data_IF_436170440661
#
_entry.id   IF_436170440661
#
_cell.length_a   1.000
_cell.length_b   1.000
_cell.length_c   1.000
_cell.angle_alpha   90.00
_cell.angle_beta   90.00
_cell.angle_gamma   90.00
#
_symmetry.space_group_name_H-M   'P 1'
#
loop_
_entity.id
_entity.type
_entity.pdbx_description
1 polymer ?
#
# COMPACT_ATOMS: atom_id res chain seq x y z
N UNK A 1 5.95 3.32 -20.93
CA UNK A 1 4.58 4.29 -21.62
C UNK A 1 5.45 4.35 -23.32
N UNK A 2 6.68 4.45 -23.89
CA UNK A 2 6.84 4.75 -25.37
C UNK A 2 6.46 3.35 -25.86
N UNK A 3 6.72 1.89 -25.03
CA UNK A 3 6.09 0.64 -25.74
C UNK A 3 4.35 0.25 -25.64
N UNK A 4 3.68 1.55 -24.78
CA UNK A 4 2.34 1.16 -24.88
C UNK A 4 2.24 0.02 -23.73
N UNK A 5 2.88 -0.24 -22.83
CA UNK A 5 2.91 -1.28 -21.49
C UNK A 5 2.23 -0.84 -20.57
N UNK A 6 2.51 0.68 -20.19
CA UNK A 6 2.17 1.68 -19.16
C UNK A 6 1.36 2.73 -19.54
N UNK A 7 0.25 3.04 -19.23
CA UNK A 7 -0.21 3.93 -19.13
C UNK A 7 0.34 5.61 -18.84
N UNK A 8 0.38 6.82 -18.98
CA UNK A 8 0.98 7.86 -18.19
C UNK A 8 0.32 8.10 -17.20
N UNK A 9 1.60 8.20 -15.85
CA UNK A 9 1.34 7.93 -14.78
C UNK A 9 1.78 9.58 -13.85
N UNK A 10 1.59 9.58 -12.80
CA UNK A 10 2.29 10.37 -11.81
C UNK A 10 2.47 10.01 -10.92
N UNK A 11 4.41 9.88 -10.22
CA UNK A 11 4.72 9.38 -9.68
C UNK A 11 5.68 10.60 -8.31
N UNK A 12 4.93 10.36 -7.28
CA UNK A 12 5.01 11.37 -6.14
C UNK A 12 5.97 10.51 -5.32
N UNK A 13 6.73 10.83 -4.81
CA UNK A 13 8.11 10.58 -3.82
C UNK A 13 7.69 11.66 -2.44
N UNK A 14 6.89 10.88 -1.92
CA UNK A 14 6.79 11.34 -0.64
C UNK A 14 7.89 10.88 0.97
N UNK A 15 7.62 11.57 1.73
CA UNK A 15 8.11 11.26 3.52
C UNK A 15 7.30 11.23 4.27
N UNK A 16 7.57 9.74 5.11
CA UNK A 16 6.52 10.31 6.53
C UNK A 16 7.00 11.41 7.71
N UNK A 17 7.55 12.74 6.83
CA UNK A 17 8.27 13.71 7.33
C UNK A 17 8.73 13.65 8.57
N UNK A 18 9.96 13.24 8.36
CA UNK A 18 11.26 13.60 9.74
C UNK A 18 11.22 15.15 9.67
N UNK A 19 11.68 15.67 11.58
CA UNK A 19 11.92 17.19 11.99
C UNK A 19 13.53 17.02 11.69
N UNK A 20 13.92 15.82 11.46
CA UNK A 20 15.73 15.78 11.90
C UNK A 20 16.29 14.50 10.93
N UNK A 21 17.63 15.01 10.81
CA UNK A 21 18.74 13.54 10.44
C UNK A 21 18.86 12.72 11.30
N UNK A 22 18.43 12.39 12.60
CA UNK A 22 18.40 11.76 13.88
C UNK A 22 17.02 10.90 13.89
N UNK A 23 15.67 11.53 12.72
CA UNK A 23 14.58 10.57 13.32
C UNK A 23 14.59 8.94 12.26
N UNK A 24 15.42 9.48 11.15
CA UNK A 24 15.54 8.44 10.35
C UNK A 24 15.91 7.02 11.38
N UNK A 25 16.78 7.39 12.31
CA UNK A 25 17.41 6.07 12.89
C UNK A 25 16.54 5.53 14.50
N UNK A 26 15.49 6.33 14.21
CA UNK A 26 14.45 5.77 15.74
C UNK A 26 12.88 5.21 14.95
N UNK A 27 13.74 4.06 14.81
CA UNK A 27 12.26 2.66 14.23
C UNK A 27 11.21 2.97 15.02
N UNK A 28 10.98 3.32 16.15
CA UNK A 28 9.43 3.58 17.28
C UNK A 28 8.85 4.88 16.41
N UNK A 29 9.87 5.90 16.24
CA UNK A 29 9.08 7.39 16.22
C UNK A 29 9.12 6.64 14.47
N UNK A 30 9.69 6.04 13.57
CA UNK A 30 9.04 6.06 12.28
C UNK A 30 7.69 4.74 12.40
N UNK A 31 7.63 4.23 12.94
CA UNK A 31 6.25 3.23 13.22
C UNK A 31 5.31 4.36 13.50
N UNK A 32 5.48 5.12 14.77
CA UNK A 32 4.40 6.43 14.73
C UNK A 32 4.20 7.17 13.54
N UNK A 33 5.06 7.83 12.84
CA UNK A 33 4.56 8.66 11.93
C UNK A 33 4.41 7.94 10.74
N UNK A 34 4.84 6.30 10.14
CA UNK A 34 4.26 5.97 9.38
C UNK A 34 2.41 5.73 9.71
N UNK A 35 1.79 5.37 10.79
CA UNK A 35 0.74 5.04 11.32
C UNK A 35 -0.10 6.67 11.16
N UNK A 36 0.60 7.66 11.22
CA UNK A 36 -0.55 8.81 11.17
C UNK A 36 0.22 9.47 9.63
N UNK A 37 0.56 8.61 8.73
CA UNK A 37 0.88 10.01 7.26
C UNK A 37 -0.41 9.58 6.53
N UNK A 38 -1.13 8.69 6.76
CA UNK A 38 -2.52 9.07 6.29
C UNK A 38 -3.06 10.17 6.28
N UNK A 39 -3.01 10.94 7.33
CA UNK A 39 -3.85 12.14 7.64
C UNK A 39 -2.96 13.51 6.73
N UNK A 40 -1.93 13.21 6.68
CA UNK A 40 -0.83 14.18 5.84
C UNK A 40 -1.41 13.97 4.56
N UNK A 41 -1.27 12.29 3.91
CA UNK A 41 -1.58 12.16 2.52
C UNK A 41 -3.32 12.81 2.10
N UNK A 42 -4.09 11.77 2.83
CA UNK A 42 -5.40 12.70 2.44
C UNK A 42 -5.60 14.12 2.86
N UNK A 43 -5.83 14.92 3.92
CA UNK A 43 -5.85 16.35 3.63
C UNK A 43 -4.78 17.11 2.92
N UNK A 44 -3.52 16.74 2.62
CA UNK A 44 -2.70 18.18 1.98
C UNK A 44 -1.47 17.15 0.57
N UNK A 45 -1.73 15.76 0.74
CA UNK A 45 -1.02 15.89 -0.61
C UNK A 45 -1.69 15.61 -1.67
N UNK A 46 -2.74 14.27 -1.31
CA UNK A 46 -3.79 14.04 -2.72
C UNK A 46 -4.12 15.31 -3.16
N UNK A 47 -4.97 16.65 -2.31
CA UNK A 47 -5.16 17.65 -2.68
C UNK A 47 -4.25 18.41 -3.61
N UNK A 48 -3.10 18.45 -2.84
CA UNK A 48 -2.11 19.72 -3.66
C UNK A 48 -1.67 18.81 -5.24
N UNK A 49 -1.37 17.81 -5.31
CA UNK A 49 -1.23 16.83 -6.59
C UNK A 49 -2.20 16.86 -7.48
N UNK A 50 -3.59 16.92 -7.03
CA UNK A 50 -4.50 16.62 -7.85
C UNK A 50 -4.98 18.44 -8.30
N UNK A 51 -4.58 18.98 -7.50
CA UNK A 51 -5.44 20.62 -7.77
C UNK A 51 -4.28 20.93 -8.94
N UNK A 52 -2.89 20.34 -9.47
CA UNK A 52 -1.98 20.88 -9.96
C UNK A 52 -1.67 20.47 -11.30
N UNK A 53 -2.26 18.74 -11.39
CA UNK A 53 -1.82 18.31 -12.44
C UNK A 53 -3.46 17.70 -12.99
N UNK A 54 -3.50 16.95 -14.32
CA UNK A 54 -4.41 16.60 -15.14
C UNK A 54 -4.33 15.30 -14.29
N UNK A 55 -5.31 15.41 -13.72
CA UNK A 55 -5.48 13.83 -13.02
C UNK A 55 -6.88 13.26 -13.41
N UNK A 56 -7.70 12.13 -12.74
CA UNK A 56 -9.40 11.58 -12.96
C UNK A 56 -9.90 11.97 -11.89
N UNK A 57 -9.51 12.96 -11.05
CA UNK A 57 -10.21 13.73 -10.06
C UNK A 57 -11.17 14.91 -10.48
N UNK A 58 -12.18 14.85 -10.50
CA UNK A 58 -12.44 16.26 -11.54
C UNK A 58 -12.58 17.24 -10.21
N UNK A 59 -12.72 17.53 -9.10
CA UNK A 59 -12.32 18.22 -7.77
C UNK A 59 -11.54 17.77 -6.95
N UNK A 60 -11.54 18.58 -6.27
CA UNK A 60 -10.30 18.20 -4.83
C UNK A 60 -11.01 18.28 -3.38
N UNK A 61 -12.42 18.15 -3.38
CA UNK A 61 -13.10 17.65 -2.37
C UNK A 61 -12.64 16.26 -1.79
N UNK A 62 -13.43 15.77 -0.60
CA UNK A 62 -13.02 14.40 -0.18
C UNK A 62 -14.06 13.49 -1.00
N UNK A 63 -15.43 14.10 -1.21
CA UNK A 63 -15.61 13.58 -2.35
C UNK A 63 -15.11 12.82 -3.96
N UNK A 64 -14.88 14.19 -4.61
CA UNK A 64 -14.20 13.76 -5.56
C UNK A 64 -13.13 13.30 -5.75
N UNK A 65 -12.43 13.49 -4.69
CA UNK A 65 -11.20 12.31 -4.22
C UNK A 65 -11.36 10.30 -4.00
N UNK A 66 -12.90 10.66 -3.70
CA UNK A 66 -13.45 8.92 -3.28
C UNK A 66 -13.43 8.46 -4.44
N UNK A 67 -14.02 9.46 -5.31
CA UNK A 67 -14.78 8.96 -6.91
C UNK A 67 -13.33 8.11 -7.87
N UNK A 68 -12.71 8.86 -7.47
CA UNK A 68 -11.30 9.07 -8.57
C UNK A 68 -10.64 8.01 -7.61
N UNK A 69 -10.77 7.11 -6.95
CA UNK A 69 -9.82 6.41 -6.15
C UNK A 69 -9.19 5.15 -6.92
N UNK A 70 -10.05 4.91 -7.75
CA UNK A 70 -9.56 3.23 -8.93
C UNK A 70 -8.08 4.00 -9.47
N UNK A 71 -7.94 5.53 -9.12
CA UNK A 71 -6.43 6.27 -10.33
C UNK A 71 -5.67 6.41 -9.41
N UNK A 72 -5.85 5.37 -8.14
CA UNK A 72 -4.75 6.03 -7.35
C UNK A 72 -3.71 4.83 -6.72
N UNK A 73 -2.84 4.77 -6.42
CA UNK A 73 -1.76 3.43 -6.15
C UNK A 73 -1.06 3.67 -5.01
N UNK A 74 -0.63 2.90 -3.77
CA UNK A 74 0.16 3.19 -2.88
C UNK A 74 1.30 2.42 -2.57
N UNK A 75 2.69 2.42 -2.58
CA UNK A 75 3.36 1.32 -2.41
C UNK A 75 4.90 2.13 -1.88
N UNK A 76 5.38 0.93 -1.20
CA UNK A 76 6.87 1.48 -0.78
C UNK A 76 7.29 -0.04 -0.25
N UNK A 77 8.98 0.24 0.03
CA UNK A 77 9.95 -0.81 0.62
C UNK A 77 10.23 -0.78 2.46
N UNK A 78 10.52 -1.71 2.49
CA UNK A 78 10.69 -2.15 4.12
C UNK A 78 9.93 -1.29 4.64
N UNK A 79 10.43 -0.31 5.39
CA UNK A 79 9.51 1.08 6.61
C UNK A 79 8.58 1.99 5.40
N UNK A 80 8.81 1.44 3.72
CA UNK A 80 7.59 2.16 3.24
C UNK A 80 6.74 0.82 3.18
N UNK A 81 7.02 -0.16 2.81
CA UNK A 81 6.12 -1.21 3.25
C UNK A 81 5.03 -1.09 4.63
N UNK A 82 5.48 -0.84 5.38
CA UNK A 82 5.08 -0.71 6.64
C UNK A 82 3.85 0.64 6.65
N UNK A 83 4.14 1.46 6.00
CA UNK A 83 4.03 2.59 5.73
C UNK A 83 2.57 2.49 4.58
N UNK A 84 2.82 1.80 3.72
CA UNK A 84 1.53 1.11 2.67
C UNK A 84 0.43 0.19 3.44
N UNK A 85 1.00 -0.61 4.46
CA UNK A 85 0.14 -1.48 4.86
C UNK A 85 -0.68 -0.33 5.84
N UNK A 86 -0.41 0.57 6.67
CA UNK A 86 -1.05 1.56 7.08
C UNK A 86 -2.14 2.53 6.59
N UNK A 87 -1.41 2.88 4.99
CA UNK A 87 -2.35 3.35 4.17
C UNK A 87 -3.39 2.45 4.00
N UNK A 88 -3.22 1.47 3.73
CA UNK A 88 -4.24 0.22 3.27
C UNK A 88 -5.30 0.62 4.38
N UNK A 89 -5.06 0.49 6.12
CA UNK A 89 -5.62 0.34 7.09
C UNK A 89 -6.60 1.47 6.72
N UNK A 90 -5.97 2.70 6.64
CA UNK A 90 -6.76 4.14 6.82
C UNK A 90 -7.43 5.24 5.72
N UNK A 91 -6.82 4.31 4.51
CA UNK A 91 -7.49 5.07 3.16
C UNK A 91 -8.10 4.40 1.84
N UNK A 92 -8.89 3.12 2.13
CA UNK A 92 -9.57 2.37 1.35
C UNK A 92 -10.32 3.44 0.21
N UNK A 93 -11.08 3.96 0.82
CA UNK A 93 -12.20 5.11 0.64
C UNK A 93 -11.22 5.79 -0.68
N UNK A 94 -9.97 5.86 -1.16
CA UNK A 94 -9.09 7.15 -1.44
C UNK A 94 -7.99 6.02 -2.73
N UNK A 95 -7.81 4.87 -2.21
CA UNK A 95 -6.76 3.96 -2.79
C UNK A 95 -7.45 3.13 -3.20
N UNK A 96 -7.03 2.32 -4.19
CA UNK A 96 -7.30 0.69 -5.00
C UNK A 96 -5.95 0.15 -4.70
N UNK A 97 -4.98 0.68 -5.31
CA UNK A 97 -3.77 -0.61 -5.71
C UNK A 97 -3.06 -0.16 -4.55
N UNK A 98 -2.20 -0.97 -3.73
CA UNK A 98 -1.34 -1.14 -2.96
C UNK A 98 -0.36 -1.98 -3.15
N UNK A 99 1.45 -1.77 -3.04
CA UNK A 99 2.09 -2.60 -2.82
C UNK A 99 3.43 -2.21 -2.40
N UNK A 100 3.07 -2.82 -1.32
CA UNK A 100 3.95 -3.38 -0.21
C UNK A 100 5.09 -4.56 -0.62
N UNK A 101 6.42 -3.57 -0.75
CA UNK A 101 7.50 -4.61 -0.35
C UNK A 101 8.55 -4.64 0.53
N UNK A 102 8.75 -6.26 1.30
CA UNK A 102 9.38 -6.33 2.13
C UNK A 102 8.98 -5.47 3.52
N UNK A 103 8.12 -5.94 4.14
CA UNK A 103 8.00 -5.14 5.41
C UNK A 103 6.53 -5.49 5.65
N UNK A 104 6.18 -6.22 6.97
CA UNK A 104 4.78 -6.88 7.33
C UNK A 104 4.54 -5.56 8.32
N UNK A 105 3.03 -5.75 8.16
CA UNK A 105 2.35 -5.10 9.19
C UNK A 105 1.57 -6.19 10.76
N UNK A 106 1.08 -7.00 10.17
CA UNK A 106 0.18 -8.21 11.48
C UNK A 106 0.25 -9.37 10.56
N UNK A 107 0.40 -10.39 11.20
CA UNK A 107 0.41 -11.50 10.59
C UNK A 107 -1.11 -12.30 11.23
N UNK A 108 -2.33 -11.17 11.87
CA UNK A 108 -3.37 -11.79 11.97
C UNK A 108 -3.92 -11.74 10.61
N UNK A 109 -4.65 -12.41 9.84
CA UNK A 109 -5.13 -12.42 8.83
C UNK A 109 -6.61 -11.88 9.14
N UNK A 110 -7.29 -12.04 9.78
CA UNK A 110 -8.88 -11.80 10.13
C UNK A 110 -8.58 -10.74 10.91
N UNK A 111 -7.82 -9.94 11.59
CA UNK A 111 -7.78 -8.60 11.66
C UNK A 111 -7.04 -7.96 10.53
N UNK A 112 -6.93 -8.33 9.47
CA UNK A 112 -6.45 -7.77 8.18
C UNK A 112 -8.03 -7.80 7.41
N UNK A 113 -8.63 -8.69 7.67
CA UNK A 113 -9.86 -8.92 6.85
C UNK A 113 -11.42 -7.86 7.49
N UNK A 114 -10.82 -7.66 8.62
CA UNK A 114 -11.61 -6.64 9.52
C UNK A 114 -11.42 -5.31 9.18
N UNK A 115 -10.56 -5.40 9.06
CA UNK A 115 -9.85 -3.54 8.13
C UNK A 115 -11.05 -3.50 7.25
N UNK A 116 -10.89 -4.11 6.16
CA UNK A 116 -11.70 -4.02 5.00
C UNK A 116 -13.27 -4.19 5.28
N UNK A 117 -13.22 -4.81 5.96
CA UNK A 117 -15.54 -4.71 6.52
C UNK A 117 -15.28 -3.35 7.35
N UNK A 118 -14.67 -3.15 8.12
CA UNK A 118 -14.98 -2.00 8.94
C UNK A 118 -14.79 -0.48 7.76
N UNK A 119 -14.03 -0.73 6.70
CA UNK A 119 -13.86 0.57 5.72
C UNK A 119 -15.21 0.54 4.68
N UNK A 120 -15.80 -0.41 4.89
CA UNK A 120 -17.13 -0.62 4.17
C UNK A 120 -16.91 -0.71 2.93
N UNK A 121 -15.79 -1.57 2.36
CA UNK A 121 -15.27 -2.38 1.20
C UNK A 121 -15.35 -3.44 1.09
N UNK A 122 -15.18 -4.10 -0.39
CA UNK A 122 -15.46 -5.70 -0.31
C UNK A 122 -13.86 -6.06 -1.30
N UNK A 123 -13.62 -7.86 -1.49
CA UNK A 123 -12.51 -8.09 -1.97
C UNK A 123 -12.56 -7.41 -3.04
N UNK A 124 -13.50 -6.88 -4.10
CA UNK A 124 -13.81 -6.69 -5.67
C UNK A 124 -12.60 -5.17 -5.88
N UNK A 125 -13.17 -3.81 -4.45
CA UNK A 125 -12.45 -2.67 -4.13
C UNK A 125 -11.27 -2.46 -4.39
N UNK A 126 -10.42 -3.84 -4.26
CA UNK A 126 -9.11 -3.43 -4.17
C UNK A 126 -7.66 -4.37 -4.47
N UNK A 127 -6.94 -3.98 -4.71
CA UNK A 127 -5.77 -4.77 -5.73
C UNK A 127 -4.44 -4.70 -4.45
N UNK A 128 -3.78 -5.27 -3.80
CA UNK A 128 -2.40 -5.75 -3.16
C UNK A 128 -1.34 -6.28 -4.58
N UNK A 129 -0.37 -5.81 -4.64
CA UNK A 129 1.02 -6.51 -5.23
C UNK A 129 1.89 -6.41 -4.13
N UNK A 130 1.80 -7.84 -3.66
CA UNK A 130 3.19 -7.38 -2.72
C UNK A 130 4.23 -8.69 -3.13
N UNK A 131 5.47 -8.31 -2.88
CA UNK A 131 6.90 -8.83 -3.39
C UNK A 131 8.09 -8.48 -2.14
N UNK A 132 8.64 -9.71 -2.23
CA UNK A 132 10.03 -9.49 -1.14
C UNK A 132 11.03 -10.69 -1.95
N UNK A 133 12.39 -10.42 -1.10
CA UNK A 133 13.27 -11.46 -1.11
C UNK A 133 13.20 -12.66 -0.40
N UNK A 134 13.58 -14.07 -0.98
CA UNK A 134 13.70 -14.64 -0.42
C UNK A 134 14.70 -14.74 0.96
N UNK A 135 15.68 -14.00 1.05
CA UNK A 135 16.87 -14.21 1.22
C UNK A 135 17.11 -12.82 2.62
N UNK A 136 16.20 -11.84 2.23
CA UNK A 136 15.69 -10.78 2.95
C UNK A 136 15.16 -11.03 4.70
N UNK A 137 15.69 -10.37 5.61
CA UNK A 137 15.67 -10.31 7.18
C UNK A 137 14.55 -10.64 7.29
N UNK A 138 13.31 -9.98 6.27
CA UNK A 138 11.53 -9.11 6.61
C UNK A 138 11.04 -10.13 6.01
N UNK A 139 11.54 -11.04 5.48
CA UNK A 139 10.66 -11.84 4.45
C UNK A 139 9.53 -13.49 5.19
N UNK A 140 10.67 -13.80 6.27
CA UNK A 140 9.34 -14.51 7.75
C UNK A 140 8.23 -13.96 7.58
N UNK A 141 8.37 -13.36 8.33
CA UNK A 141 7.37 -11.83 8.68
C UNK A 141 6.75 -11.60 7.54
N UNK A 142 6.83 -11.15 6.44
CA UNK A 142 6.03 -10.70 5.64
C UNK A 142 5.39 -11.72 4.63
N UNK A 143 5.90 -12.73 4.81
CA UNK A 143 5.15 -13.88 3.89
C UNK A 143 3.79 -14.26 4.98
N UNK A 144 4.58 -15.03 6.43
CA UNK A 144 3.86 -15.32 7.60
C UNK A 144 2.25 -14.18 7.19
N UNK A 145 2.18 -13.06 7.26
CA UNK A 145 1.33 -12.13 6.85
C UNK A 145 0.49 -12.45 5.28
N UNK A 146 0.80 -12.18 4.41
CA UNK A 146 0.28 -12.54 3.15
C UNK A 146 -0.67 -13.99 3.18
N UNK A 147 0.15 -14.31 3.91
CA UNK A 147 -0.39 -16.60 3.67
C UNK A 147 -1.31 -16.17 4.95
N UNK A 148 -1.14 -15.35 5.89
CA UNK A 148 -2.37 -15.21 6.67
C UNK A 148 -3.71 -14.82 6.16
N UNK A 149 -3.60 -13.92 5.25
CA UNK A 149 -4.41 -13.30 5.03
C UNK A 149 -5.31 -13.90 3.67
N UNK A 150 -4.57 -14.32 3.17
CA UNK A 150 -5.07 -15.44 1.80
C UNK A 150 -5.51 -16.30 2.80
N UNK A 151 -5.61 -17.18 3.61
CA UNK A 151 -6.37 -18.47 4.36
C UNK A 151 -7.80 -17.82 4.92
N UNK A 152 -8.05 -16.45 5.19
CA UNK A 152 -9.10 -15.99 5.60
C UNK A 152 -10.51 -16.96 5.52
N UNK A 153 -10.96 -17.27 6.21
CA UNK A 153 -12.60 -18.30 5.84
C UNK A 153 -13.42 -17.73 5.06
N UNK A 154 -13.28 -16.11 4.98
CA UNK A 154 -14.27 -15.15 4.78
C UNK A 154 -14.25 -15.13 2.95
N UNK A 155 -12.80 -15.20 2.78
CA UNK A 155 -12.20 -14.71 1.23
C UNK A 155 -12.17 -13.26 0.54
N UNK A 156 -11.94 -12.53 2.12
CA UNK A 156 -11.73 -11.28 2.09
C UNK A 156 -10.24 -10.87 1.15
N UNK A 157 -9.56 -11.66 0.98
CA UNK A 157 -8.39 -12.03 0.69
C UNK A 157 -8.43 -12.92 -0.60
N UNK A 158 -8.31 -13.09 -1.71
CA UNK A 158 -7.82 -14.35 -2.46
C UNK A 158 -6.60 -14.20 -3.51
N UNK A 159 -5.73 -14.75 -3.59
CA UNK A 159 -5.05 -14.78 -4.53
C UNK A 159 -4.90 -15.03 -5.54
N UNK A 160 -4.15 -14.25 -6.68
CA UNK A 160 -4.71 -14.34 -8.00
C UNK A 160 -3.46 -13.25 -8.63
N UNK A 161 -3.13 -13.68 -9.94
CA UNK A 161 -1.53 -12.81 -10.67
C UNK A 161 -1.93 -10.92 -11.11
N UNK A 162 -3.43 -10.94 -11.42
CA UNK A 162 -4.02 -10.18 -11.48
C UNK A 162 -5.85 -9.53 -10.75
N UNK A 163 -6.24 -8.47 -11.07
CA UNK A 163 -7.22 -8.29 -10.06
C UNK A 163 -8.35 -8.97 -10.55
N UNK A 164 -8.65 -9.20 -12.12
CA UNK A 164 -10.16 -10.36 -12.97
C UNK A 164 -10.26 -11.38 -11.89
N UNK A 165 -9.04 -11.49 -11.07
CA UNK A 165 -8.71 -13.37 -10.86
C UNK A 165 -8.94 -13.23 -9.25
N UNK A 166 -8.66 -12.17 -8.44
CA UNK A 166 -8.69 -11.84 -6.90
C UNK A 166 -7.85 -10.62 -6.60
N UNK A 167 -7.56 -10.58 -5.63
CA UNK A 167 -7.13 -9.27 -5.15
C UNK A 167 -5.71 -9.24 -4.13
N UNK A 168 -5.30 -10.37 -4.46
CA UNK A 168 -3.92 -10.34 -3.36
C UNK A 168 -2.97 -11.04 -4.31
N UNK A 169 -1.49 -10.68 -4.65
CA UNK A 169 -0.65 -11.43 -5.18
C UNK A 169 0.63 -11.07 -4.75
N UNK A 170 1.54 -12.50 -4.15
CA UNK A 170 2.78 -12.45 -3.85
C UNK A 170 3.71 -12.91 -4.33
N UNK A 171 4.94 -11.72 -5.19
CA UNK A 171 6.23 -12.45 -5.83
C UNK A 171 6.74 -12.15 -4.43
N UNK A 172 7.71 -13.51 -5.07
CA UNK A 172 8.80 -14.11 -4.33
C UNK A 172 10.00 -14.32 -4.84
N UNK A 173 11.21 -13.41 -4.87
CA UNK A 173 12.20 -13.23 -5.47
C UNK A 173 13.33 -13.81 -4.65
N UNK A 174 13.61 -15.19 -5.55
CA UNK A 174 14.50 -16.34 -4.76
C UNK A 174 15.62 -15.76 -4.62
N UNK A 175 16.71 -15.59 -4.12
CA UNK A 175 17.93 -15.42 -3.29
C UNK A 175 18.22 -14.15 -3.31
N UNK A 176 16.64 -13.70 -3.60
CA UNK A 176 17.23 -11.50 -3.48
C UNK A 176 17.22 -11.35 -1.91
N UNK A 177 18.15 -10.32 -0.91
CA UNK A 177 18.28 -9.84 0.17
C UNK A 177 17.46 -8.43 0.73
N UNK A 178 17.27 -7.83 1.15
CA UNK A 178 16.75 -6.55 1.57
C UNK A 178 17.40 -5.43 0.72
N UNK A 179 16.69 -5.32 -0.16
CA UNK A 179 17.08 -4.48 -1.73
C UNK A 179 15.63 -4.38 -2.66
N UNK A 180 15.48 -3.28 -2.42
CA UNK A 180 14.20 -2.73 -3.25
C UNK A 180 14.62 -2.83 -4.77
N UNK A 181 15.32 -3.78 -5.70
CA UNK A 181 15.97 -3.88 -6.78
C UNK A 181 15.74 -5.32 -6.83
N UNK A 182 15.01 -6.19 -6.07
CA UNK A 182 14.37 -7.67 -5.74
C UNK A 182 13.67 -7.73 -6.19
#
# INVERSE_FOLDING_TARGET
IEDGQIQPLIIVLPTYNNTSGRDSGDYNLALQLTDQFHNELVNDLIPAVESKYSTYAEDTTLEGLRLSRDHRGFGGFSMGSVNTWCTFRYTLDYFRYFMPMSGSYSADGEYMAELVKESGHGPEDFFIFSASGTDDFAYSAFKAQVMAMGNVPDRTFRFADNEANGNLSFLEREGYVHDATA
#
